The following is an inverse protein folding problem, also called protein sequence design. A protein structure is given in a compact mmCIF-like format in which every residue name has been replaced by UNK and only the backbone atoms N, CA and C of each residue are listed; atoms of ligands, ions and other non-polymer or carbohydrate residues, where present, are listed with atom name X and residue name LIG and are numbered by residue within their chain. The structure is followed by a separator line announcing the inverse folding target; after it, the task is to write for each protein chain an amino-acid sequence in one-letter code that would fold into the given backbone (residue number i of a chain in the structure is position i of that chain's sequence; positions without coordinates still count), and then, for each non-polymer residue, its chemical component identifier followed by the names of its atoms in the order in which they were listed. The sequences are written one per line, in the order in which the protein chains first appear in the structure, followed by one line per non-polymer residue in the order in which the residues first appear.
data_IF_492065255224
#
_entry.id   IF_492065255224
#
_cell.length_a   1.000
_cell.length_b   1.000
_cell.length_c   1.000
_cell.angle_alpha   90.00
_cell.angle_beta   90.00
_cell.angle_gamma   90.00
#
_symmetry.space_group_name_H-M   'P 1'
#
loop_
_entity.id
_entity.type
_entity.pdbx_description
1 polymer ?
#
# COMPACT_ATOMS: atom_id res chain seq x y z
N UNK A 1 29.91 -6.65 -7.90
CA UNK A 1 29.33 -6.14 -7.55
C UNK A 1 28.41 -5.58 -6.80
N UNK A 2 28.16 -5.39 -6.89
CA UNK A 2 27.43 -5.50 -6.47
C UNK A 2 26.30 -4.97 -6.75
N UNK A 3 26.30 -5.25 -6.42
CA UNK A 3 24.68 -5.14 -6.74
C UNK A 3 24.12 -4.54 -6.49
N UNK A 4 23.82 -3.02 -5.98
CA UNK A 4 22.96 -2.45 -5.18
C UNK A 4 21.62 -2.88 -5.75
N UNK A 5 21.08 -3.60 -5.05
CA UNK A 5 19.91 -3.97 -5.29
C UNK A 5 19.14 -3.34 -3.87
N UNK A 6 18.65 -2.36 -3.80
CA UNK A 6 17.83 -1.68 -2.58
C UNK A 6 16.81 -2.17 -2.05
N UNK A 7 16.06 -3.61 -1.39
CA UNK A 7 15.06 -3.78 -1.51
C UNK A 7 14.55 -2.80 -0.41
N UNK A 8 13.37 -2.16 -0.54
CA UNK A 8 12.90 -1.78 0.22
C UNK A 8 12.04 -2.49 1.71
N UNK A 9 11.90 -1.94 3.27
CA UNK A 9 11.21 -2.87 3.81
C UNK A 9 9.61 -2.66 3.82
N UNK A 10 8.93 -3.50 3.76
CA UNK A 10 7.82 -3.02 4.30
C UNK A 10 7.14 -3.25 5.54
N UNK A 11 6.69 -2.71 5.93
CA UNK A 11 5.96 -2.51 7.53
C UNK A 11 4.24 -1.74 7.53
N UNK A 12 3.66 -2.75 8.47
CA UNK A 12 2.22 -2.52 8.55
C UNK A 12 2.21 -1.08 9.75
N UNK A 13 1.27 0.01 9.07
CA UNK A 13 1.05 1.28 9.98
C UNK A 13 0.53 -0.06 11.63
N UNK A 14 0.79 0.66 12.60
CA UNK A 14 0.65 -0.08 13.81
C UNK A 14 0.27 1.15 14.59
N UNK A 15 -1.45 1.14 15.30
CA UNK A 15 -2.29 1.81 15.82
C UNK A 15 -1.64 1.70 17.29
N UNK A 16 -2.17 2.85 18.49
CA UNK A 16 -1.39 2.89 19.72
C UNK A 16 -1.94 2.00 20.57
N UNK A 17 -2.98 1.20 20.24
CA UNK A 17 -3.58 0.05 20.81
C UNK A 17 -2.69 -1.15 20.15
N UNK A 18 -2.18 -0.89 19.20
CA UNK A 18 -1.43 -2.42 18.57
C UNK A 18 -1.64 -3.01 17.53
N UNK A 19 -3.01 -2.56 16.64
CA UNK A 19 -3.58 -3.19 15.72
C UNK A 19 -3.03 -3.05 14.60
N UNK A 20 -2.77 -3.61 13.28
CA UNK A 20 -2.43 -3.37 12.49
C UNK A 20 -3.36 -3.43 11.09
N UNK A 21 -3.69 -2.54 11.00
CA UNK A 21 -5.61 -2.64 9.98
C UNK A 21 -4.86 -2.77 8.76
N UNK A 22 -4.34 -2.58 8.22
CA UNK A 22 -3.93 -3.44 6.23
C UNK A 22 -3.89 -5.16 6.83
N UNK A 23 -3.31 -5.38 7.64
CA UNK A 23 -2.64 -6.81 7.63
C UNK A 23 -3.84 -7.14 7.98
N UNK A 24 -4.86 -6.37 8.87
CA UNK A 24 -5.90 -7.32 9.42
C UNK A 24 -6.87 -7.20 8.31
N UNK A 25 -6.86 -6.35 7.37
CA UNK A 25 -7.91 -6.22 6.05
C UNK A 25 -7.47 -7.44 5.08
N UNK A 26 -6.38 -7.39 4.95
CA UNK A 26 -5.86 -8.28 3.94
C UNK A 26 -5.94 -10.05 4.31
N UNK A 27 -6.16 -10.07 5.58
CA UNK A 27 -6.14 -11.25 6.68
C UNK A 27 -7.66 -11.82 6.24
N UNK A 28 -8.71 -10.65 5.73
CA UNK A 28 -10.13 -10.80 5.86
C UNK A 28 -10.21 -11.35 4.47
N UNK A 29 -9.65 -10.85 3.30
CA UNK A 29 -10.24 -11.05 1.90
C UNK A 29 -9.91 -12.74 1.90
N UNK A 30 -10.21 -12.95 0.32
CA UNK A 30 -10.02 -14.42 -0.15
C UNK A 30 -8.56 -14.90 -0.56
N UNK A 31 -8.06 -15.57 -0.33
CA UNK A 31 -6.15 -15.86 -0.41
C UNK A 31 -6.27 -15.75 -2.00
N UNK A 32 -6.71 -15.45 -3.10
CA UNK A 32 -6.65 -15.41 -4.08
C UNK A 32 -6.16 -13.87 -4.41
N UNK A 33 -6.71 -13.00 -4.05
CA UNK A 33 -6.83 -11.77 -3.83
C UNK A 33 -5.79 -10.97 -2.75
N UNK A 34 -5.37 -11.83 -1.99
CA UNK A 34 -4.43 -11.33 -0.74
C UNK A 34 -2.60 -11.84 -1.43
N UNK A 35 -3.07 -12.85 -2.38
CA UNK A 35 -1.84 -13.00 -3.40
C UNK A 35 -1.32 -12.16 -3.75
N UNK A 36 -2.17 -11.78 -5.03
CA UNK A 36 -2.17 -10.85 -5.65
C UNK A 36 -1.70 -9.77 -5.51
N UNK A 37 -2.50 -8.72 -4.17
CA UNK A 37 -1.80 -8.12 -3.61
C UNK A 37 -0.19 -7.56 -2.98
N UNK A 38 -0.12 -9.41 -2.27
CA UNK A 38 0.98 -9.29 -2.17
C UNK A 38 2.28 -9.35 -3.10
N UNK A 39 1.40 -9.34 -3.96
CA UNK A 39 2.75 -9.82 -5.45
C UNK A 39 3.29 -8.14 -5.41
N UNK A 40 1.90 -7.56 -6.09
CA UNK A 40 2.60 -6.05 -6.43
C UNK A 40 2.43 -5.30 -4.97
N UNK A 41 2.73 -5.66 -4.22
CA UNK A 41 3.35 -5.23 -2.94
C UNK A 41 5.06 -5.57 -3.25
N UNK A 42 5.46 -6.67 -3.52
CA UNK A 42 6.92 -7.05 -3.63
C UNK A 42 7.11 -6.55 -4.64
N UNK A 43 6.66 -6.32 -6.00
CA UNK A 43 7.18 -5.48 -6.93
C UNK A 43 7.17 -4.18 -6.59
N UNK A 44 6.59 -3.67 -5.92
CA UNK A 44 6.99 -2.32 -5.33
C UNK A 44 8.00 -2.00 -4.61
N UNK A 45 8.61 -3.04 -3.13
CA UNK A 45 9.78 -2.99 -2.98
C UNK A 45 11.08 -3.45 -3.48
N UNK A 46 11.11 -4.10 -4.17
CA UNK A 46 11.67 -4.53 -5.08
C UNK A 46 12.71 -3.12 -6.47
N UNK A 47 10.99 -2.31 -7.26
CA UNK A 47 10.97 -1.86 -8.35
C UNK A 47 11.29 0.08 -7.91
N UNK A 48 10.94 0.22 -6.79
CA UNK A 48 11.02 1.50 -6.44
C UNK A 48 12.40 2.79 -6.77
N UNK A 49 11.97 3.42 -7.54
CA UNK A 49 10.61 4.21 -7.15
C UNK A 49 9.53 3.22 -8.90
N UNK A 50 8.41 3.46 -8.74
CA UNK A 50 7.15 3.03 -10.04
C UNK A 50 5.95 3.95 -10.09
N UNK A 51 5.43 4.35 -11.51
CA UNK A 51 4.49 4.57 -11.47
C UNK A 51 2.98 3.69 -12.17
N UNK A 52 2.38 4.39 -12.58
CA UNK A 52 1.09 3.35 -13.01
C UNK A 52 2.02 2.47 -14.20
N UNK A 53 1.06 1.70 -14.27
CA UNK A 53 -0.13 1.39 -13.87
C UNK A 53 -0.01 0.72 -12.45
N UNK A 54 0.96 0.30 -12.20
CA UNK A 54 1.59 -0.37 -10.17
C UNK A 54 0.59 0.82 -8.70
N UNK A 55 1.27 1.84 -9.67
CA UNK A 55 1.77 2.71 -8.36
C UNK A 55 1.09 4.31 -8.76
N UNK A 56 0.32 4.79 -7.93
CA UNK A 56 -0.41 5.83 -8.66
C UNK A 56 0.26 6.81 -7.16
N UNK A 57 0.95 8.08 -7.49
CA UNK A 57 1.02 9.41 -6.56
C UNK A 57 0.01 9.80 -6.32
N UNK A 58 -0.42 9.95 -4.65
CA UNK A 58 -1.92 10.32 -4.81
C UNK A 58 -1.64 12.10 -4.75
N UNK A 59 -0.66 11.77 -3.57
CA UNK A 59 -0.22 13.65 -2.92
C UNK A 59 1.27 13.39 -2.31
N UNK A 60 1.60 14.70 -1.82
CA UNK A 60 3.01 14.59 -1.15
C UNK A 60 3.25 13.67 -0.38
N UNK A 61 4.10 12.62 -0.32
CA UNK A 61 4.25 11.21 0.83
C UNK A 61 3.24 10.44 0.73
N UNK A 62 2.14 10.32 -0.17
CA UNK A 62 1.61 9.36 -0.02
C UNK A 62 1.45 8.67 -1.43
N UNK A 63 1.41 7.47 -1.73
CA UNK A 63 1.16 6.59 -2.75
C UNK A 63 -0.19 5.48 -2.89
N UNK A 64 -0.31 4.91 -3.56
CA UNK A 64 -1.34 3.84 -3.57
C UNK A 64 -0.27 2.76 -4.70
N UNK A 65 -0.59 1.43 -3.85
CA UNK A 65 -0.84 0.56 -4.53
C UNK A 65 -1.75 -0.24 -5.16
N UNK A 66 -1.82 -0.64 -7.18
CA UNK A 66 -3.06 -0.77 -7.54
C UNK A 66 -3.00 -2.29 -7.87
N UNK A 67 -3.91 -3.40 -7.19
CA UNK A 67 -3.79 -4.60 -8.11
C UNK A 67 -5.19 -5.09 -8.77
N UNK A 68 -5.56 -4.74 -9.79
CA UNK A 68 -6.52 -5.75 -10.55
C UNK A 68 -6.80 -7.15 -9.78
N UNK A 69 -8.17 -7.27 -9.27
CA UNK A 69 -8.91 -8.65 -9.14
C UNK A 69 -9.57 -8.69 -10.09
N UNK A 70 -9.64 -8.48 -11.12
CA UNK A 70 -10.87 -8.82 -12.42
C UNK A 70 -12.27 -8.51 -12.25
N UNK A 71 -12.13 -7.49 -12.05
CA UNK A 71 -13.26 -5.99 -12.04
C UNK A 71 -13.22 -5.17 -11.21
N UNK A 72 -12.19 -5.37 -9.97
CA UNK A 72 -12.75 -4.76 -9.15
C UNK A 72 -10.69 -4.39 -8.81
N UNK A 73 -10.78 -2.89 -8.21
CA UNK A 73 -8.96 -2.73 -8.02
C UNK A 73 -8.74 -2.80 -6.16
N UNK A 74 -8.11 -3.66 -5.85
CA UNK A 74 -7.37 -3.50 -4.75
C UNK A 74 -6.80 -2.39 -4.66
N UNK A 75 -6.63 -1.16 -3.57
CA UNK A 75 -5.55 -0.19 -3.26
C UNK A 75 -5.17 -0.29 -1.75
N UNK A 76 -3.55 -0.02 -1.74
CA UNK A 76 -3.11 0.11 -0.50
C UNK A 76 -2.41 1.24 -0.68
N UNK A 77 -2.69 2.15 0.40
CA UNK A 77 -1.90 3.54 0.33
C UNK A 77 -1.11 3.24 1.25
N UNK A 78 0.45 4.12 0.72
CA UNK A 78 1.51 3.88 1.67
C UNK A 78 1.97 4.98 1.75
N UNK A 79 2.99 5.06 2.56
CA UNK A 79 4.14 6.37 2.52
C UNK A 79 5.32 5.88 2.79
N UNK A 80 6.47 6.37 2.83
CA UNK A 80 7.91 6.14 2.83
C UNK A 80 8.38 6.37 4.43
N UNK A 81 8.94 5.85 4.63
CA UNK A 81 9.64 6.82 6.31
C UNK A 81 11.37 5.92 6.42
N UNK A 82 12.08 6.61 6.44
CA UNK A 82 13.36 6.11 6.58
C UNK A 82 14.00 4.98 6.05
N UNK A 83 13.77 4.67 4.91
CA UNK A 83 13.63 3.72 3.32
C UNK A 83 12.94 2.72 4.00
N UNK A 84 11.92 2.76 4.66
CA UNK A 84 10.25 1.69 4.67
C UNK A 84 9.03 2.11 3.99
N UNK A 85 8.75 1.09 3.67
CA UNK A 85 7.16 1.48 2.99
C UNK A 85 6.02 1.00 3.83
N UNK A 86 5.92 1.99 4.53
CA UNK A 86 4.55 2.11 5.97
C UNK A 86 3.26 1.93 4.72
N UNK A 87 2.49 0.22 5.60
CA UNK A 87 1.59 0.25 4.20
C UNK A 87 0.29 0.95 5.54
N UNK A 88 -0.53 1.87 5.30
CA UNK A 88 -1.50 2.80 5.97
C UNK A 88 -3.06 2.46 5.84
N UNK A 89 -3.15 2.06 4.79
CA UNK A 89 -4.73 1.88 4.45
C UNK A 89 -5.58 1.29 3.32
N UNK A 90 -6.21 -0.15 3.29
CA UNK A 90 -6.38 -0.84 2.11
C UNK A 90 -7.82 -0.63 1.83
N UNK A 91 -8.61 -0.94 0.51
CA UNK A 91 -9.52 -0.48 0.25
C UNK A 91 -9.72 -1.40 -1.13
N UNK A 92 -11.59 -1.74 -2.05
CA UNK A 92 -11.28 -2.42 -2.83
C UNK A 92 -12.62 -1.57 -3.41
N UNK A 93 -12.52 -1.08 -4.34
CA UNK A 93 -13.38 -0.62 -5.71
C UNK A 93 -13.25 -0.60 -6.74
N UNK A 94 -14.26 -0.23 -7.57
CA UNK A 94 -14.77 -0.39 -8.64
C UNK A 94 -13.80 1.03 -9.46
N UNK A 95 -14.33 2.28 -8.95
CA UNK A 95 -14.16 3.73 -9.46
C UNK A 95 -12.62 3.95 -9.33
N UNK A 96 -11.62 4.73 -10.64
CA UNK A 96 -10.58 4.75 -10.76
C UNK A 96 -10.19 5.73 -9.66
N UNK A 97 -11.07 6.50 -8.55
CA UNK A 97 -10.71 7.61 -7.89
C UNK A 97 -10.62 7.45 -6.83
N UNK A 98 -10.06 7.71 -5.92
CA UNK A 98 -9.46 7.75 -4.46
C UNK A 98 -10.15 8.78 -4.06
N UNK A 99 -11.92 7.54 -3.42
CA UNK A 99 -12.36 8.42 -2.01
C UNK A 99 -11.39 9.30 -0.97
N UNK A 100 -12.33 10.51 -0.97
CA UNK A 100 -11.68 11.29 0.32
C UNK A 100 -11.79 10.78 1.72
N UNK A 101 -13.02 9.93 1.45
CA UNK A 101 -12.56 9.45 3.37
C UNK A 101 -11.71 8.10 3.00
N UNK A 102 -11.21 7.76 2.25
CA UNK A 102 -10.10 6.76 2.64
C UNK A 102 -9.00 7.56 2.39
N UNK A 103 -8.47 8.46 1.79
CA UNK A 103 -7.42 9.56 1.56
C UNK A 103 -7.21 10.11 3.04
N UNK A 104 -8.33 11.00 3.75
CA UNK A 104 -8.25 11.02 4.54
C UNK A 104 -7.57 10.27 5.85
N UNK A 105 -8.35 8.89 5.74
CA UNK A 105 -7.97 7.59 6.61
C UNK A 105 -5.87 7.73 6.75
N UNK A 106 -5.82 7.26 5.44
CA UNK A 106 -4.14 7.49 5.40
C UNK A 106 -3.12 8.37 5.45
N UNK A 107 -3.82 10.06 5.44
CA UNK A 107 -3.64 10.90 6.12
C UNK A 107 -3.46 11.25 7.53
N UNK A 108 -4.45 10.64 8.09
CA UNK A 108 -4.36 10.53 9.58
C UNK A 108 -3.30 9.43 10.11
N UNK A 109 -3.47 8.34 9.53
CA UNK A 109 -1.98 7.07 9.98
C UNK A 109 -0.74 8.01 9.74
N UNK A 110 -0.46 8.58 8.62
CA UNK A 110 0.74 9.29 8.05
C UNK A 110 1.21 10.08 8.99
N UNK A 111 0.53 11.20 9.68
CA UNK A 111 0.25 12.20 10.48
C UNK A 111 1.16 11.44 11.85
N UNK A 112 0.77 10.27 12.39
CA UNK A 112 1.18 9.42 13.46
C UNK A 112 2.41 9.08 13.78
N UNK A 113 3.26 9.40 12.21
CA UNK A 113 4.54 8.15 12.21
C UNK A 113 5.42 8.96 13.00
#
# INVERSE_FOLDING_TARGET
MNDLHFVLNVVFYRTDAGNEPVREWLMELPREARKLIGIDIKSVQIGWPQGMPLVRKLEHRLWEVRTDLGGHIARVIFTLVDGEIVLLHGFIKKSQKTPVAELDTARRRKNKL
#
